data_IF_699855955527
#
_entry.id   IF_699855955527
#
_cell.length_a   1.000
_cell.length_b   1.000
_cell.length_c   1.000
_cell.angle_alpha   90.00
_cell.angle_beta   90.00
_cell.angle_gamma   90.00
#
_symmetry.space_group_name_H-M   'P 1'
#
loop_
_entity.id
_entity.type
_entity.pdbx_description
1 polymer ?
#
# COMPACT_ATOMS: atom_id res chain seq x y z
N UNK A 1 -13.58 16.44 20.98
CA UNK A 1 -14.11 15.29 21.66
C UNK A 1 -13.26 14.82 21.10
N UNK A 2 -12.39 13.33 21.18
CA UNK A 2 -12.60 12.34 20.25
C UNK A 2 -13.24 11.10 20.62
N UNK A 3 -13.94 11.26 19.54
CA UNK A 3 -15.10 9.99 19.66
C UNK A 3 -14.51 8.53 19.40
N UNK A 4 -14.75 7.88 20.32
CA UNK A 4 -14.11 6.46 20.26
C UNK A 4 -15.11 6.14 19.75
N UNK A 5 -14.07 5.15 18.57
CA UNK A 5 -15.06 4.45 17.08
C UNK A 5 -16.11 3.13 18.40
N UNK A 6 -17.39 3.19 17.93
CA UNK A 6 -18.31 2.61 18.34
C UNK A 6 -18.27 1.27 17.81
N UNK A 7 -19.15 0.14 18.24
CA UNK A 7 -18.75 -1.39 17.96
C UNK A 7 -19.18 -2.03 16.57
N UNK A 8 -20.19 -1.03 15.85
CA UNK A 8 -20.76 -1.01 14.78
C UNK A 8 -19.31 -0.49 13.78
N UNK A 9 -18.97 0.57 14.08
CA UNK A 9 -18.05 1.45 12.90
C UNK A 9 -16.82 0.05 13.09
N UNK A 10 -16.29 -0.17 14.39
CA UNK A 10 -15.57 -1.33 14.37
C UNK A 10 -15.73 -2.83 13.42
N UNK A 11 -16.95 -3.11 13.62
CA UNK A 11 -17.14 -4.45 12.21
C UNK A 11 -17.50 -3.96 10.98
N UNK A 12 -17.84 -2.85 10.80
CA UNK A 12 -17.45 -2.44 9.25
C UNK A 12 -16.34 -2.37 8.35
N UNK A 13 -15.03 -1.84 9.63
CA UNK A 13 -13.88 -1.84 9.18
C UNK A 13 -13.33 -3.03 9.15
N UNK A 14 -13.53 -3.78 9.81
CA UNK A 14 -12.88 -5.59 10.23
C UNK A 14 -13.44 -6.17 8.59
N UNK A 15 -14.98 -5.68 8.48
CA UNK A 15 -15.84 -6.63 7.29
C UNK A 15 -15.00 -6.07 6.44
N UNK A 16 -14.74 -4.66 5.62
CA UNK A 16 -14.47 -3.99 5.15
C UNK A 16 -12.66 -4.54 4.91
N UNK A 17 -11.80 -5.05 5.86
CA UNK A 17 -10.37 -5.22 5.79
C UNK A 17 -10.75 -6.53 5.56
N UNK A 18 -11.43 -7.61 5.87
CA UNK A 18 -11.84 -9.04 5.45
C UNK A 18 -11.78 -8.96 3.93
N UNK A 19 -12.68 -8.63 3.14
CA UNK A 19 -13.16 -8.08 1.40
C UNK A 19 -11.60 -7.61 0.72
N UNK A 20 -11.38 -6.93 1.65
CA UNK A 20 -9.93 -6.47 0.80
C UNK A 20 -8.81 -7.25 0.66
N UNK A 21 -8.88 -8.35 1.68
CA UNK A 21 -7.69 -9.15 1.65
C UNK A 21 -7.90 -10.28 0.48
N UNK A 22 -9.18 -10.45 0.37
CA UNK A 22 -9.67 -11.53 -0.49
C UNK A 22 -9.57 -11.21 -1.91
N UNK A 23 -9.80 -9.84 -2.22
CA UNK A 23 -9.85 -8.87 -3.40
C UNK A 23 -7.87 -8.67 -4.16
N UNK A 24 -7.61 -9.46 -2.85
CA UNK A 24 -5.76 -8.88 -3.13
C UNK A 24 -4.76 -10.12 -3.00
N UNK A 25 -5.23 -10.96 -2.51
CA UNK A 25 -4.32 -12.43 -2.74
C UNK A 25 -4.19 -12.51 -1.28
N UNK A 26 -4.63 -12.34 -0.54
CA UNK A 26 -4.26 -12.62 1.14
C UNK A 26 -2.99 -11.24 0.88
N UNK A 27 -3.09 -10.41 0.81
CA UNK A 27 -2.19 -9.11 1.19
C UNK A 27 -2.16 -8.78 2.46
N UNK A 28 -1.24 -9.13 3.65
CA UNK A 28 -0.56 -8.87 4.52
C UNK A 28 -0.42 -7.24 4.60
N UNK A 29 -0.88 -7.11 6.08
CA UNK A 29 -1.40 -5.49 6.53
C UNK A 29 0.35 -4.95 5.79
N UNK A 30 1.27 -5.44 6.52
CA UNK A 30 2.66 -5.03 5.86
C UNK A 30 2.78 -4.87 4.25
N UNK A 31 2.12 -5.92 4.06
CA UNK A 31 2.35 -5.37 1.87
C UNK A 31 1.51 -4.13 1.50
N UNK A 32 0.46 -4.22 2.09
CA UNK A 32 -1.14 -3.27 2.05
C UNK A 32 -0.20 -1.43 2.33
N UNK A 33 0.96 -1.79 3.74
CA UNK A 33 1.69 -0.55 4.19
C UNK A 33 2.44 0.16 2.75
N UNK A 34 3.54 -1.01 2.41
CA UNK A 34 4.53 -0.81 0.91
C UNK A 34 3.74 -0.07 0.06
N UNK A 35 2.66 -0.50 0.16
CA UNK A 35 1.81 0.05 -1.67
C UNK A 35 1.56 1.31 -1.08
N UNK A 36 0.80 1.63 0.14
CA UNK A 36 0.54 3.16 0.56
C UNK A 36 1.59 4.27 0.46
N UNK A 37 2.89 3.11 1.31
CA UNK A 37 4.19 4.33 1.12
C UNK A 37 4.22 4.77 0.13
N UNK A 38 4.11 3.60 -1.29
CA UNK A 38 4.65 4.04 -2.77
C UNK A 38 3.84 4.93 -3.30
N UNK A 39 2.25 5.00 -3.03
CA UNK A 39 1.25 5.96 -3.09
C UNK A 39 1.66 7.42 -2.84
N UNK A 40 2.01 7.91 -1.87
CA UNK A 40 2.46 9.19 -1.23
C UNK A 40 3.17 10.13 -2.13
N UNK A 41 3.57 9.38 -3.42
CA UNK A 41 4.99 9.90 -4.02
C UNK A 41 3.97 9.69 -5.74
N UNK A 42 3.57 10.45 -6.23
CA UNK A 42 3.31 10.18 -7.71
C UNK A 42 4.11 10.15 -8.67
N UNK A 43 5.33 11.08 -8.13
CA UNK A 43 6.53 10.70 -9.08
C UNK A 43 7.69 9.43 -9.02
N UNK A 44 6.96 8.65 -8.44
CA UNK A 44 7.50 7.30 -7.87
C UNK A 44 8.50 7.43 -6.35
N UNK A 45 8.13 6.49 -5.45
CA UNK A 45 9.17 6.71 -3.71
C UNK A 45 9.86 5.97 -4.60
N UNK A 46 11.16 6.11 -4.10
CA UNK A 46 13.11 5.54 -4.37
C UNK A 46 12.62 4.26 -3.05
N UNK A 47 13.27 2.86 -3.47
CA UNK A 47 13.07 2.17 -2.87
C UNK A 47 13.97 2.48 -1.49
N UNK A 48 15.23 3.18 -1.43
CA UNK A 48 15.73 3.18 -0.18
C UNK A 48 14.85 4.10 1.04
N UNK A 49 14.04 4.83 0.39
CA UNK A 49 12.99 5.73 1.48
C UNK A 49 12.47 4.87 1.88
N UNK A 50 11.60 3.84 0.74
CA UNK A 50 10.35 3.30 1.46
C UNK A 50 10.93 2.31 2.57
N UNK A 51 11.99 1.45 2.66
CA UNK A 51 12.98 0.38 3.09
C UNK A 51 12.84 1.46 4.32
N UNK A 52 14.29 2.76 4.69
CA UNK A 52 13.54 3.40 5.74
C UNK A 52 12.75 3.94 6.59
N UNK A 53 11.68 4.36 5.67
CA UNK A 53 10.16 5.35 6.39
C UNK A 53 9.50 3.95 7.29
N UNK A 54 9.46 2.64 6.14
CA UNK A 54 8.80 1.35 7.28
C UNK A 54 9.90 0.57 7.81
N UNK A 55 10.73 1.00 8.06
CA UNK A 55 11.72 -0.21 8.76
C UNK A 55 11.49 -1.44 8.63
N UNK A 56 11.72 -1.86 6.68
CA UNK A 56 10.82 -3.13 6.42
C UNK A 56 12.65 -3.65 5.46
N UNK A 57 12.66 -4.86 5.75
CA UNK A 57 14.21 -5.31 4.81
C UNK A 57 13.74 -4.81 3.33
N UNK A 58 14.81 -4.62 2.95
CA UNK A 58 14.97 -4.42 1.19
C UNK A 58 13.98 -5.81 0.31
N UNK A 59 14.38 -6.85 0.90
CA UNK A 59 13.88 -8.09 0.76
C UNK A 59 12.40 -8.65 0.71
N UNK A 60 11.66 -7.85 1.62
CA UNK A 60 10.20 -7.73 1.58
C UNK A 60 9.56 -6.55 1.04
N UNK A 61 10.04 -5.35 0.37
CA UNK A 61 9.86 -4.33 -0.12
C UNK A 61 9.88 -5.13 -1.54
N UNK A 62 11.01 -5.75 -2.10
CA UNK A 62 11.26 -6.10 -3.02
C UNK A 62 10.49 -7.56 -4.00
N UNK A 63 9.94 -8.08 -2.62
CA UNK A 63 9.01 -9.45 -3.06
C UNK A 63 7.59 -9.18 -2.96
N UNK A 64 7.47 -7.93 -2.05
CA UNK A 64 5.83 -7.47 -2.08
C UNK A 64 5.31 -6.77 -3.60
N UNK A 65 6.65 -5.74 -4.23
CA UNK A 65 6.09 -5.30 -5.31
C UNK A 65 6.58 -6.50 -6.54
N UNK A 66 7.16 -7.37 -6.71
CA UNK A 66 6.95 -8.79 -7.53
C UNK A 66 5.73 -9.09 -6.94
N UNK A 67 4.92 -9.69 -6.07
CA UNK A 67 4.20 -9.99 -5.62
C UNK A 67 2.80 -9.16 -6.80
N UNK A 68 3.29 -8.24 -6.12
CA UNK A 68 1.61 -7.24 -6.73
C UNK A 68 2.36 -5.91 -7.86
N UNK A 69 3.21 -6.78 -8.76
CA UNK A 69 3.85 -5.89 -9.71
C UNK A 69 2.53 -5.58 -10.78
N UNK A 70 1.21 -6.10 -10.86
CA UNK A 70 0.16 -5.19 -11.50
C UNK A 70 -0.48 -3.99 -10.70
N UNK A 71 -0.04 -3.82 -9.83
CA UNK A 71 -0.41 -2.67 -9.08
C UNK A 71 1.03 -1.34 -9.04
N UNK A 72 2.81 -2.16 -8.53
CA UNK A 72 3.18 -1.41 -8.86
C UNK A 72 4.12 -1.47 -10.06
N UNK A 73 4.82 0.15 -10.59
CA UNK A 73 5.95 -0.48 -11.53
C UNK A 73 6.95 -0.24 -10.91
N UNK A 74 7.89 -0.38 -11.46
CA UNK A 74 9.50 -0.01 -10.93
C UNK A 74 9.87 1.03 -12.46
N UNK A 75 10.42 1.90 -12.05
CA UNK A 75 11.17 3.35 -12.63
C UNK A 75 12.10 2.82 -11.89
N UNK A 76 13.25 3.18 -13.52
CA UNK A 76 14.36 3.49 -13.28
C UNK A 76 14.63 4.77 -13.17
N UNK A 77 15.46 5.92 -12.41
CA UNK A 77 15.81 7.40 -12.46
C UNK A 77 16.93 6.89 -13.41
N UNK A 78 17.45 8.26 -13.87
CA UNK A 78 18.78 9.36 -14.26
C UNK A 78 19.88 8.83 -13.52
N UNK A 79 19.77 8.68 -12.37
CA UNK A 79 20.64 8.72 -11.55
C UNK A 79 21.35 6.64 -11.46
N UNK A 80 20.65 6.27 -11.98
CA UNK A 80 20.23 4.29 -11.62
C UNK A 80 19.91 4.09 -10.33
N UNK A 81 19.14 4.91 -9.81
CA UNK A 81 18.30 4.59 -8.85
C UNK A 81 17.20 4.16 -8.95
N UNK A 82 16.39 2.94 -7.95
CA UNK A 82 15.37 2.32 -8.83
C UNK A 82 14.39 2.82 -7.73
N UNK A 83 13.14 3.59 -8.22
CA UNK A 83 12.02 4.01 -7.37
C UNK A 83 10.55 3.42 -7.87
N UNK A 84 9.85 3.13 -7.29
CA UNK A 84 8.67 2.12 -7.20
C UNK A 84 6.93 3.26 -7.42
N UNK A 85 6.42 2.62 -8.68
CA UNK A 85 5.26 3.91 -8.56
C UNK A 85 3.77 3.23 -8.87
N UNK A 86 2.72 3.74 -8.20
CA UNK A 86 1.67 3.14 -8.35
C UNK A 86 1.05 2.65 -9.51
N UNK A 87 0.45 1.68 -10.74
CA UNK A 87 0.21 1.39 -11.70
C UNK A 87 -1.40 1.83 -11.55
N UNK A 88 -2.08 2.56 -13.00
CA UNK A 88 -3.75 2.94 -12.39
C UNK A 88 -4.71 2.39 -11.06
N UNK A 89 -4.14 0.91 -11.95
CA UNK A 89 -4.96 -0.09 -10.71
C UNK A 89 -4.75 -0.20 -9.14
N UNK A 90 -3.02 0.12 -9.31
CA UNK A 90 -2.95 -0.06 -7.94
C UNK A 90 -3.51 1.52 -7.13
N UNK A 91 -3.31 2.90 -7.75
CA UNK A 91 -3.93 3.69 -7.58
C UNK A 91 -5.74 3.51 -7.02
N UNK A 92 -6.66 3.06 -8.07
CA UNK A 92 -7.43 2.78 -7.78
C UNK A 92 -7.83 1.48 -6.58
N UNK A 93 -6.88 0.70 -6.07
CA UNK A 93 -6.56 0.02 -5.21
C UNK A 93 -6.38 0.70 -3.63
N UNK A 94 -5.49 1.53 -4.12
CA UNK A 94 -5.45 2.71 -2.37
C UNK A 94 -6.59 3.69 -2.45
N UNK A 95 -6.96 3.73 -3.45
CA UNK A 95 -8.81 5.03 -3.26
C UNK A 95 -9.67 4.16 -2.81
N UNK A 96 -9.86 2.68 -3.20
CA UNK A 96 -10.93 1.94 -2.28
C UNK A 96 -10.74 1.87 -1.20
N UNK A 97 -9.50 1.42 -0.68
CA UNK A 97 -8.98 1.19 0.75
C UNK A 97 -8.94 2.62 1.70
N UNK A 98 -8.80 3.81 1.20
CA UNK A 98 -8.81 5.10 2.03
C UNK A 98 -10.15 5.18 2.24
N UNK A 99 -11.24 5.10 1.25
CA UNK A 99 -12.80 6.02 1.17
C UNK A 99 -13.37 4.50 2.55
N UNK A 100 -13.07 2.78 2.44
CA UNK A 100 -13.20 2.32 3.25
C UNK A 100 -13.19 2.46 4.86
N UNK A 101 -12.10 3.34 5.01
CA UNK A 101 -11.53 3.98 5.95
C UNK A 101 -11.75 5.35 6.46
N UNK A 102 -12.26 6.35 5.90
CA UNK A 102 -13.21 7.37 5.92
C UNK A 102 -14.37 7.43 6.11
N UNK A 103 -15.12 6.51 5.92
CA UNK A 103 -16.86 5.89 6.11
C UNK A 103 -17.11 5.83 7.81
#
# INVERSE_FOLDING_TARGET
MTIQPNAETLSKIIAGLANFQTETDNMTFIQLIILLEIGKFPQGAPYDDIVKALNTPRSGVASTVKKYDKFVSRVMRLDRSVAFKLTPLGNELIGRFSHMLSD
#
